data_IF_102425873614
#
_entry.id   IF_102425873614
#
_cell.length_a   1.000
_cell.length_b   1.000
_cell.length_c   1.000
_cell.angle_alpha   90.00
_cell.angle_beta   90.00
_cell.angle_gamma   90.00
#
_symmetry.space_group_name_H-M   'P 1'
#
loop_
_entity.id
_entity.type
_entity.pdbx_description
1 polymer ?
#
# COMPACT_ATOMS: atom_id res chain seq x y z
N UNK A 1 1.10 -27.49 -6.14
CA UNK A 1 -0.03 -26.97 -5.67
C UNK A 1 0.58 -25.22 -5.24
N UNK A 2 0.29 -24.32 -5.55
CA UNK A 2 0.69 -23.23 -5.07
C UNK A 2 -0.80 -22.50 -4.66
N UNK A 3 -1.10 -22.76 -3.05
CA UNK A 3 -2.39 -21.80 -2.93
C UNK A 3 -2.44 -20.34 -2.92
N UNK A 4 -3.13 -20.22 -3.94
CA UNK A 4 -2.99 -18.29 -3.96
C UNK A 4 -3.51 -18.13 -2.96
N UNK A 5 -2.76 -17.47 -1.59
CA UNK A 5 -3.54 -16.84 -0.91
C UNK A 5 -4.17 -15.56 -2.09
N UNK A 6 -5.75 -15.73 -1.59
CA UNK A 6 -6.51 -15.04 -1.72
C UNK A 6 -6.13 -13.42 -1.46
N UNK A 7 -6.29 -12.44 -2.25
CA UNK A 7 -6.31 -10.81 -2.01
C UNK A 7 -6.75 -10.58 -0.64
N UNK A 8 -7.60 -11.18 0.28
CA UNK A 8 -8.70 -10.69 1.30
C UNK A 8 -7.85 -11.07 2.41
N UNK A 9 -6.78 -11.36 2.72
CA UNK A 9 -5.96 -10.88 4.41
C UNK A 9 -4.86 -10.21 4.13
N UNK A 10 -4.87 -9.43 2.60
CA UNK A 10 -3.91 -8.35 2.29
C UNK A 10 -5.07 -6.83 2.26
N UNK A 11 -6.27 -6.85 1.69
CA UNK A 11 -7.04 -6.21 1.44
C UNK A 11 -7.36 -5.51 3.19
N UNK A 12 -7.74 -6.73 3.65
CA UNK A 12 -8.29 -6.86 5.54
C UNK A 12 -7.28 -5.86 6.00
N UNK A 13 -5.76 -5.97 5.79
CA UNK A 13 -4.45 -5.59 6.50
C UNK A 13 -4.55 -3.60 6.08
N UNK A 14 -4.43 -3.70 4.75
CA UNK A 14 -4.73 -2.31 4.54
C UNK A 14 -6.33 -1.44 4.86
N UNK A 15 -7.49 -1.96 5.42
CA UNK A 15 -8.33 -2.10 5.44
C UNK A 15 -8.33 -1.43 7.28
N UNK A 16 -7.41 -2.29 8.15
CA UNK A 16 -7.44 -1.80 9.42
C UNK A 16 -6.13 -0.41 9.35
N UNK A 17 -4.52 -0.27 8.65
CA UNK A 17 -3.58 0.36 8.61
C UNK A 17 -4.90 1.87 8.27
N UNK A 18 -5.83 1.77 7.59
CA UNK A 18 -5.97 2.56 7.08
C UNK A 18 -7.33 3.63 8.33
N UNK A 19 -8.05 2.68 9.20
CA UNK A 19 -8.57 2.99 10.40
C UNK A 19 -7.68 3.57 11.32
N UNK A 20 -6.52 2.77 11.60
CA UNK A 20 -5.77 3.39 12.81
C UNK A 20 -5.16 4.52 12.22
N UNK A 21 -4.71 5.07 10.96
CA UNK A 21 -4.20 6.29 10.15
C UNK A 21 -5.34 7.41 10.98
N UNK A 22 -6.96 6.93 10.35
CA UNK A 22 -7.57 7.80 10.65
C UNK A 22 -8.52 8.16 11.73
N UNK A 23 -7.51 7.32 13.00
CA UNK A 23 -8.40 7.42 14.13
C UNK A 23 -7.35 7.73 15.08
N UNK A 24 -6.07 8.84 14.62
CA UNK A 24 -4.54 8.90 15.28
C UNK A 24 -4.57 10.47 14.53
N UNK A 25 -4.68 11.47 15.38
CA UNK A 25 -4.92 12.78 15.14
C UNK A 25 -3.66 13.01 14.56
N UNK A 26 -2.48 13.19 14.93
CA UNK A 26 -1.13 13.20 14.18
C UNK A 26 -0.66 12.50 13.54
N UNK A 27 -1.09 12.08 12.42
CA UNK A 27 -0.94 10.87 11.81
C UNK A 27 -1.99 11.70 10.16
N UNK A 28 -0.94 12.05 8.89
CA UNK A 28 -1.40 12.75 8.38
C UNK A 28 -1.54 12.09 6.82
N UNK A 29 -0.86 10.77 6.52
CA UNK A 29 -0.45 10.34 5.45
C UNK A 29 -0.51 8.75 5.51
N UNK A 30 -1.40 8.17 4.90
CA UNK A 30 -0.80 6.48 4.60
C UNK A 30 -0.02 6.27 3.37
N UNK A 31 1.33 5.90 3.48
CA UNK A 31 2.26 5.35 2.66
C UNK A 31 2.53 3.68 2.04
N UNK A 32 2.15 3.93 0.99
CA UNK A 32 2.96 2.60 0.47
C UNK A 32 3.85 2.54 -0.37
N UNK A 33 5.07 1.57 -0.69
CA UNK A 33 6.39 1.06 -1.57
C UNK A 33 5.84 0.00 -2.07
N UNK A 34 6.09 0.04 -3.59
CA UNK A 34 5.36 -1.45 -4.47
C UNK A 34 6.23 -1.31 -5.48
N UNK A 35 7.16 -2.56 -5.72
CA UNK A 35 7.90 -2.61 -6.87
C UNK A 35 6.72 -2.33 -8.27
N UNK A 36 7.64 -2.00 -9.27
CA UNK A 36 6.56 -1.55 -10.63
C UNK A 36 5.67 -2.33 -11.30
N UNK A 37 6.92 -4.01 -10.99
CA UNK A 37 5.83 -4.89 -11.87
C UNK A 37 4.71 -5.78 -10.58
N UNK A 38 4.74 -5.58 -9.58
CA UNK A 38 3.93 -6.15 -8.58
C UNK A 38 2.54 -5.96 -8.63
N UNK A 39 1.93 -6.35 -9.60
CA UNK A 39 0.45 -6.30 -10.13
C UNK A 39 -0.52 -6.71 -8.70
N UNK A 40 0.15 -7.93 -8.13
CA UNK A 40 -1.00 -8.04 -6.96
C UNK A 40 -1.13 -7.28 -5.45
N UNK A 41 0.31 -6.72 -5.46
CA UNK A 41 0.07 -5.41 -4.13
C UNK A 41 -0.61 -4.43 -4.82
N UNK A 42 -0.27 -4.24 -5.83
CA UNK A 42 -0.84 -2.76 -7.01
C UNK A 42 -2.34 -2.92 -6.30
N UNK A 43 -3.08 -4.01 -6.60
CA UNK A 43 -4.63 -4.36 -6.71
C UNK A 43 -5.22 -4.74 -5.56
N UNK A 44 -4.06 -4.66 -4.11
CA UNK A 44 -4.56 -4.28 -2.69
C UNK A 44 -4.83 -2.88 -2.36
N UNK A 45 -4.07 -1.90 -2.71
CA UNK A 45 -4.37 -0.98 -2.64
C UNK A 45 -5.35 0.12 -3.56
N UNK A 46 -5.73 -0.80 -4.33
CA UNK A 46 -6.54 -0.20 -5.62
C UNK A 46 -8.35 0.38 -4.91
N UNK A 47 -8.83 1.23 -5.45
CA UNK A 47 -9.93 1.30 -5.01
C UNK A 47 -9.47 2.68 -3.57
N UNK A 48 -8.57 2.49 -2.58
CA UNK A 48 -8.53 3.01 -1.59
C UNK A 48 -8.04 4.60 -1.43
N UNK A 49 -7.67 4.95 -2.72
CA UNK A 49 -7.53 6.13 -3.60
C UNK A 49 -5.73 6.86 -3.26
N UNK A 50 -5.01 5.67 -3.35
CA UNK A 50 -3.58 5.98 -3.19
C UNK A 50 -3.11 6.58 -4.60
N UNK A 51 -2.29 7.49 -4.24
CA UNK A 51 -1.92 8.63 -5.58
C UNK A 51 -0.49 8.11 -5.53
N UNK A 52 0.19 8.74 -6.79
CA UNK A 52 1.63 7.80 -7.40
C UNK A 52 1.76 9.11 -6.75
N UNK A 53 3.18 9.07 -6.05
CA UNK A 53 4.04 10.45 -5.30
C UNK A 53 5.28 10.42 -5.81
N UNK A 54 5.60 9.33 -6.57
CA UNK A 54 7.31 9.16 -6.35
C UNK A 54 8.60 7.72 -6.27
N UNK A 55 9.13 7.70 -6.53
CA UNK A 55 9.84 6.65 -6.33
C UNK A 55 11.09 6.39 -5.86
N UNK A 56 11.60 4.82 -5.00
CA UNK A 56 12.72 4.88 -4.47
C UNK A 56 13.18 3.97 -4.59
N UNK A 57 14.62 3.42 -4.33
CA UNK A 57 15.22 3.01 -4.88
C UNK A 57 15.62 1.69 -3.42
N UNK A 58 15.55 0.61 -3.41
CA UNK A 58 15.72 -0.58 -2.59
C UNK A 58 16.77 -0.87 -2.70
N UNK A 59 17.89 -1.61 -1.35
CA UNK A 59 19.01 -1.76 -2.11
C UNK A 59 18.75 -3.77 -2.30
N UNK A 60 17.84 -4.13 -1.66
CA UNK A 60 17.73 -5.69 -1.84
C UNK A 60 16.42 -6.07 -3.11
N UNK A 61 15.09 -5.26 -2.68
CA UNK A 61 14.08 -5.31 -3.73
C UNK A 61 14.27 -3.82 -5.03
N UNK A 62 15.25 -3.31 -4.83
CA UNK A 62 15.41 -2.45 -6.69
C UNK A 62 14.30 -1.19 -6.45
N UNK A 63 13.47 -1.11 -7.90
CA UNK A 63 13.37 -0.02 -7.98
C UNK A 63 11.80 0.08 -7.40
N UNK A 64 10.91 0.77 -6.60
CA UNK A 64 9.90 0.64 -5.89
C UNK A 64 8.69 2.04 -6.06
N UNK A 65 7.88 2.35 -6.06
CA UNK A 65 6.90 3.15 -6.69
C UNK A 65 6.25 3.81 -5.04
N UNK A 66 6.31 5.06 -4.31
CA UNK A 66 5.81 5.71 -3.67
C UNK A 66 4.48 5.84 -4.15
N UNK A 67 3.30 5.46 -3.24
CA UNK A 67 2.21 5.65 -3.47
C UNK A 67 1.50 6.47 -1.90
N UNK A 68 0.86 7.35 -2.39
CA UNK A 68 0.32 7.71 -0.52
C UNK A 68 -1.39 8.33 -1.01
N UNK A 69 -1.58 8.45 0.84
CA UNK A 69 -3.36 8.41 0.75
C UNK A 69 -3.58 9.23 1.65
N UNK A 70 -3.44 10.38 1.53
CA UNK A 70 -3.81 11.65 2.94
C UNK A 70 -4.92 11.41 3.77
N UNK A 71 -4.54 11.34 5.26
CA UNK A 71 -5.52 10.75 5.99
C UNK A 71 -5.61 11.70 7.14
N UNK A 72 -6.97 12.85 7.34
CA UNK A 72 -7.28 14.30 8.00
C UNK A 72 -7.67 13.42 9.02
#
# INVERSE_FOLDING_TARGET
MTTAISGEPWRRAVETLLAVARAHPDVRVLRATIGPDNEASRAVIAGHGFARVGEQWDEEDGLEIIWELPVG
#
